data_IF_826611759338
#
_entry.id   IF_826611759338
#
_cell.length_a   1.000
_cell.length_b   1.000
_cell.length_c   1.000
_cell.angle_alpha   90.00
_cell.angle_beta   90.00
_cell.angle_gamma   90.00
#
_symmetry.space_group_name_H-M   'P 1'
#
loop_
_entity.id
_entity.type
_entity.pdbx_description
1 polymer ?
#
# COMPACT_ATOMS: atom_id res chain seq x y z
N UNK A 1 40.32 -66.87 49.81
CA UNK A 1 40.39 -64.97 49.53
C UNK A 1 41.16 -64.23 48.59
N UNK A 2 41.47 -64.76 48.49
CA UNK A 2 42.52 -63.69 47.15
C UNK A 2 41.64 -63.62 45.75
N UNK A 3 41.02 -64.58 45.47
CA UNK A 3 40.17 -64.88 44.10
C UNK A 3 38.98 -63.30 43.91
N UNK A 4 38.32 -63.23 45.77
CA UNK A 4 37.28 -62.25 45.89
C UNK A 4 38.02 -60.81 45.43
N UNK A 5 38.95 -60.70 45.87
CA UNK A 5 39.64 -59.28 46.08
C UNK A 5 40.22 -59.04 44.55
N UNK A 6 40.37 -60.37 43.28
CA UNK A 6 41.10 -59.72 41.73
C UNK A 6 39.81 -59.78 41.21
N UNK A 7 38.44 -60.16 41.73
CA UNK A 7 37.45 -59.61 40.83
C UNK A 7 36.69 -58.55 41.56
N UNK A 8 36.89 -57.97 42.56
CA UNK A 8 36.60 -56.15 42.72
C UNK A 8 37.22 -55.32 42.24
N UNK A 9 38.91 -56.02 41.93
CA UNK A 9 39.80 -54.90 41.08
C UNK A 9 39.24 -55.46 39.75
N UNK A 10 38.61 -56.12 39.18
CA UNK A 10 38.01 -56.03 37.72
C UNK A 10 37.15 -55.59 37.18
N UNK A 11 36.07 -55.29 38.46
CA UNK A 11 34.89 -54.64 38.54
C UNK A 11 34.70 -53.19 38.28
N UNK A 12 36.28 -52.90 39.00
CA UNK A 12 36.01 -50.92 39.53
C UNK A 12 36.99 -50.83 37.94
N UNK A 13 38.06 -51.52 37.88
CA UNK A 13 38.64 -51.00 36.43
C UNK A 13 37.75 -51.56 35.07
N UNK A 14 36.16 -51.88 34.74
CA UNK A 14 35.40 -52.32 33.78
C UNK A 14 34.41 -51.31 33.92
N UNK A 15 34.27 -50.72 35.36
CA UNK A 15 33.43 -49.58 35.46
C UNK A 15 34.14 -48.00 34.87
N UNK A 16 34.91 -48.11 35.56
CA UNK A 16 35.97 -47.21 35.42
C UNK A 16 35.68 -46.73 33.45
N UNK A 17 36.60 -47.79 32.86
CA UNK A 17 36.15 -47.77 31.40
C UNK A 17 34.61 -47.69 30.87
N UNK A 18 33.88 -47.82 31.23
CA UNK A 18 32.71 -47.61 30.73
C UNK A 18 31.98 -46.52 30.92
N UNK A 19 32.55 -45.73 32.49
CA UNK A 19 32.55 -44.32 32.88
C UNK A 19 33.13 -43.67 31.75
N UNK A 20 34.11 -43.62 31.49
CA UNK A 20 35.33 -42.67 30.32
C UNK A 20 34.91 -43.28 29.06
N UNK A 21 33.90 -44.50 28.06
CA UNK A 21 33.13 -44.19 27.09
C UNK A 21 31.82 -43.38 26.97
N UNK A 22 31.30 -43.14 28.59
CA UNK A 22 29.88 -43.07 28.28
C UNK A 22 30.41 -41.10 28.43
N UNK A 23 31.66 -39.76 29.32
CA UNK A 23 32.36 -39.26 28.99
C UNK A 23 32.42 -38.59 27.66
N UNK A 24 33.12 -39.45 26.58
CA UNK A 24 33.47 -39.65 25.93
C UNK A 24 32.49 -39.19 24.42
N UNK A 25 31.22 -40.12 24.71
CA UNK A 25 30.25 -39.97 24.11
C UNK A 25 29.45 -38.59 23.93
N UNK A 26 29.02 -38.33 25.44
CA UNK A 26 28.19 -37.59 25.72
C UNK A 26 28.95 -35.81 25.22
N UNK A 27 30.55 -35.73 25.28
CA UNK A 27 31.39 -34.98 25.24
C UNK A 27 31.65 -34.44 23.00
N UNK A 28 31.43 -35.56 22.46
CA UNK A 28 31.45 -35.62 20.95
C UNK A 28 30.20 -35.21 20.80
N UNK A 29 29.03 -35.67 21.50
CA UNK A 29 27.27 -35.31 21.15
C UNK A 29 27.29 -33.52 21.33
N UNK A 30 27.52 -33.36 22.63
CA UNK A 30 27.97 -31.79 22.60
C UNK A 30 28.96 -31.15 22.14
N UNK A 31 29.74 -31.75 21.73
CA UNK A 31 30.85 -30.49 20.86
C UNK A 31 29.96 -30.38 19.06
N UNK A 32 29.43 -31.63 18.51
CA UNK A 32 28.97 -31.66 17.36
C UNK A 32 27.70 -30.69 17.32
N UNK A 33 27.12 -30.34 18.70
CA UNK A 33 25.42 -29.76 18.76
C UNK A 33 26.09 -28.25 18.56
N UNK A 34 27.22 -28.10 19.47
CA UNK A 34 27.52 -26.85 19.60
C UNK A 34 28.41 -26.20 18.01
N UNK A 35 28.54 -26.93 17.49
CA UNK A 35 29.50 -26.56 16.01
C UNK A 35 28.54 -26.56 14.94
N UNK A 36 27.30 -27.30 15.28
CA UNK A 36 26.03 -26.68 14.25
C UNK A 36 25.37 -25.36 15.07
N UNK A 37 25.13 -25.18 16.24
CA UNK A 37 24.48 -23.90 16.47
C UNK A 37 25.65 -22.48 15.92
N UNK A 38 27.13 -22.70 16.04
CA UNK A 38 27.92 -21.80 15.56
C UNK A 38 27.93 -21.25 14.03
N UNK A 39 27.52 -22.62 13.22
CA UNK A 39 27.50 -22.45 11.43
C UNK A 39 26.44 -21.88 11.56
N UNK A 40 25.04 -22.18 11.82
CA UNK A 40 23.84 -21.34 11.79
C UNK A 40 24.05 -19.96 12.33
N UNK A 41 24.49 -20.04 13.34
CA UNK A 41 24.52 -18.22 13.43
C UNK A 41 25.19 -17.50 12.20
N UNK A 42 26.62 -18.16 12.34
CA UNK A 42 27.23 -17.39 11.11
C UNK A 42 26.60 -17.24 9.61
N UNK A 43 25.60 -18.20 9.64
CA UNK A 43 25.04 -18.35 8.26
C UNK A 43 23.81 -17.21 8.27
N UNK A 44 23.37 -17.13 9.35
CA UNK A 44 22.19 -15.84 9.46
C UNK A 44 22.92 -14.74 10.10
N UNK A 45 23.98 -14.48 10.24
CA UNK A 45 24.55 -13.25 10.07
C UNK A 45 25.13 -12.70 8.82
N UNK A 46 25.77 -13.69 8.23
CA UNK A 46 26.00 -13.52 6.71
C UNK A 46 24.69 -13.21 5.63
N UNK A 47 23.63 -14.06 5.99
CA UNK A 47 22.47 -13.69 5.27
C UNK A 47 22.13 -12.27 5.62
N UNK A 48 22.02 -11.64 6.93
CA UNK A 48 21.74 -10.56 7.55
C UNK A 48 22.91 -9.11 7.13
N UNK A 49 23.82 -9.50 7.04
CA UNK A 49 24.82 -8.42 6.22
C UNK A 49 24.49 -8.65 4.53
N UNK A 50 24.05 -9.44 4.01
CA UNK A 50 23.95 -9.42 2.50
C UNK A 50 22.65 -8.79 2.32
N UNK A 51 21.93 -9.25 3.36
CA UNK A 51 20.06 -8.22 2.72
C UNK A 51 20.15 -6.94 3.00
N UNK A 52 21.28 -6.73 4.36
CA UNK A 52 21.28 -5.00 4.52
C UNK A 52 21.62 -4.14 3.29
N UNK A 53 23.18 -4.99 2.73
CA UNK A 53 24.01 -4.54 1.75
C UNK A 53 23.41 -4.49 0.54
N UNK A 54 22.54 -5.48 0.06
CA UNK A 54 21.17 -5.53 -1.55
C UNK A 54 19.96 -3.72 -0.79
N UNK A 55 19.94 -3.78 0.16
CA UNK A 55 18.43 -2.79 0.33
C UNK A 55 19.26 -1.38 0.76
N UNK A 56 20.42 -1.36 0.60
CA UNK A 56 21.26 -0.10 0.78
C UNK A 56 21.68 0.17 -0.74
N UNK A 57 22.38 -0.37 -1.67
CA UNK A 57 22.21 -0.62 -2.89
C UNK A 57 20.62 -0.54 -3.31
N UNK A 58 19.60 -1.30 -3.04
CA UNK A 58 18.13 -0.26 -3.77
C UNK A 58 17.75 0.94 -3.45
N UNK A 59 18.13 1.07 -2.16
CA UNK A 59 17.70 2.60 -1.70
C UNK A 59 18.99 3.61 -2.50
N UNK A 60 19.76 3.45 -2.76
CA UNK A 60 20.36 4.38 -3.66
C UNK A 60 20.20 4.56 -4.96
N UNK A 61 19.72 3.75 -5.61
CA UNK A 61 19.40 3.25 -7.15
C UNK A 61 17.85 4.20 -7.06
N UNK A 62 17.00 4.13 -5.90
CA UNK A 62 15.54 4.59 -6.19
C UNK A 62 16.19 6.23 -5.80
N UNK A 63 17.16 6.66 -4.88
CA UNK A 63 17.69 8.08 -4.86
C UNK A 63 17.96 8.86 -6.20
N UNK A 64 18.43 7.77 -6.47
CA UNK A 64 19.19 8.41 -7.93
C UNK A 64 17.63 7.95 -8.86
N UNK A 65 17.14 7.65 -9.04
CA UNK A 65 16.07 7.45 -10.11
C UNK A 65 15.02 8.50 -9.68
N UNK A 66 14.89 8.76 -8.83
CA UNK A 66 13.29 9.45 -7.76
C UNK A 66 14.42 11.66 -8.14
N UNK A 67 15.69 11.67 -8.12
CA UNK A 67 16.12 12.53 -8.75
C UNK A 67 16.04 13.12 -9.98
N UNK A 68 16.13 11.83 -10.63
CA UNK A 68 15.83 11.83 -12.41
C UNK A 68 14.06 12.64 -12.88
N UNK A 69 13.84 12.37 -12.18
CA UNK A 69 12.06 12.54 -11.95
C UNK A 69 11.66 14.18 -11.52
N UNK A 70 12.45 14.57 -10.20
CA UNK A 70 12.13 15.76 -9.79
C UNK A 70 13.08 16.96 -11.17
N UNK A 71 14.31 16.36 -11.28
CA UNK A 71 15.15 16.91 -12.77
C UNK A 71 14.39 17.31 -13.64
N UNK A 72 13.58 15.97 -14.13
CA UNK A 72 12.41 16.13 -15.24
C UNK A 72 11.31 17.47 -15.09
N UNK A 73 11.22 17.24 -14.09
CA UNK A 73 9.86 17.89 -13.81
C UNK A 73 10.11 19.25 -13.55
N UNK A 74 11.00 19.72 -13.12
CA UNK A 74 11.86 20.75 -12.98
C UNK A 74 12.47 21.70 -14.51
N UNK A 75 12.70 20.74 -15.61
CA UNK A 75 12.98 21.28 -16.38
C UNK A 75 11.75 21.03 -17.60
N UNK A 76 10.91 21.03 -16.94
CA UNK A 76 9.52 20.59 -17.68
C UNK A 76 9.17 19.48 -18.61
N UNK A 77 10.12 18.43 -18.89
CA UNK A 77 10.34 17.28 -20.02
C UNK A 77 9.17 16.01 -19.08
N UNK A 78 7.79 16.53 -19.34
CA UNK A 78 6.44 16.18 -18.88
C UNK A 78 6.26 14.66 -19.74
N UNK A 79 6.70 14.41 -20.70
CA UNK A 79 7.06 13.34 -21.57
C UNK A 79 7.64 12.34 -20.88
N UNK A 80 8.99 12.40 -20.56
CA UNK A 80 9.99 11.89 -19.47
C UNK A 80 9.13 11.13 -18.20
N UNK A 81 8.76 12.18 -17.64
CA UNK A 81 7.88 11.75 -16.14
C UNK A 81 6.84 10.88 -16.65
N UNK A 82 5.97 11.10 -17.73
CA UNK A 82 4.69 10.59 -18.03
C UNK A 82 5.04 8.48 -18.41
N UNK A 83 6.03 8.61 -18.58
CA UNK A 83 6.66 7.07 -19.45
C UNK A 83 6.76 6.34 -17.93
N UNK A 84 7.25 7.20 -17.25
CA UNK A 84 7.99 6.27 -15.61
C UNK A 84 6.03 6.48 -15.03
N UNK A 85 4.97 7.03 -15.13
CA UNK A 85 3.47 6.76 -14.47
C UNK A 85 3.31 5.47 -14.44
N UNK A 86 2.44 5.04 -13.31
CA UNK A 86 1.70 3.83 -13.38
C UNK A 86 0.50 3.56 -14.35
N UNK A 87 0.56 2.55 -14.80
CA UNK A 87 -0.81 2.44 -15.88
C UNK A 87 -1.90 2.86 -15.31
N UNK A 88 -1.59 2.09 -14.09
CA UNK A 88 -3.34 1.87 -13.03
C UNK A 88 -3.87 3.18 -13.06
N UNK A 89 -2.76 4.07 -12.06
CA UNK A 89 -2.83 5.35 -12.01
C UNK A 89 -3.16 6.42 -13.20
N UNK A 90 -2.62 6.43 -13.96
CA UNK A 90 -3.39 6.90 -15.51
C UNK A 90 -4.42 6.66 -15.69
N UNK A 91 -4.63 5.44 -15.73
CA UNK A 91 -6.22 5.07 -16.39
C UNK A 91 -6.93 5.73 -15.55
N UNK A 92 -7.32 5.86 -14.27
CA UNK A 92 -7.96 5.98 -13.14
C UNK A 92 -8.41 7.39 -12.67
N UNK A 93 -6.68 8.18 -12.72
CA UNK A 93 -7.08 9.46 -12.37
C UNK A 93 -7.04 10.63 -13.35
N UNK A 94 -6.31 9.90 -14.67
CA UNK A 94 -6.28 10.90 -15.77
C UNK A 94 -7.15 10.51 -16.56
N UNK A 95 -7.98 9.32 -16.87
CA UNK A 95 -8.66 8.50 -18.15
C UNK A 95 -7.65 8.46 -19.65
N UNK A 96 -6.29 8.26 -19.30
CA UNK A 96 -5.47 7.96 -19.93
C UNK A 96 -4.90 9.60 -20.91
N UNK A 97 -5.83 10.28 -20.32
CA UNK A 97 -5.36 12.00 -20.60
C UNK A 97 -4.04 12.47 -20.73
N UNK A 98 -3.44 12.87 -21.85
CA UNK A 98 -2.16 12.94 -21.83
C UNK A 98 -2.14 14.89 -21.40
N UNK A 99 -3.38 15.46 -21.61
CA UNK A 99 -3.16 17.38 -21.67
C UNK A 99 -3.75 17.01 -20.08
N UNK A 100 -4.37 16.31 -19.45
CA UNK A 100 -4.46 16.43 -18.12
C UNK A 100 -3.27 15.81 -17.21
N UNK A 101 -3.27 14.95 -17.50
CA UNK A 101 -2.13 14.39 -17.24
C UNK A 101 -0.81 15.59 -17.13
N UNK A 102 -0.41 16.36 -17.88
CA UNK A 102 0.63 17.50 -17.95
C UNK A 102 -0.02 18.38 -17.65
N UNK A 103 -1.07 18.68 -17.32
CA UNK A 103 -1.41 19.88 -16.70
C UNK A 103 -1.50 19.56 -15.02
N UNK A 104 -1.06 18.48 -14.33
CA UNK A 104 -0.99 17.99 -13.30
C UNK A 104 0.05 17.89 -12.74
N UNK A 105 1.25 16.92 -13.33
CA UNK A 105 2.46 17.49 -13.46
C UNK A 105 3.12 18.99 -13.77
N UNK A 106 2.89 19.52 -13.86
CA UNK A 106 3.20 21.11 -14.52
C UNK A 106 2.68 21.91 -12.73
N UNK A 107 1.70 21.21 -12.21
CA UNK A 107 1.53 22.07 -10.71
C UNK A 107 2.03 21.06 -9.68
N UNK A 108 2.45 19.84 -9.99
CA UNK A 108 2.89 18.96 -9.17
C UNK A 108 3.75 19.91 -7.83
N UNK A 109 5.13 19.98 -8.86
CA UNK A 109 6.10 21.26 -8.08
C UNK A 109 5.94 22.94 -8.44
N UNK A 110 6.30 23.23 -6.90
CA UNK A 110 6.09 24.36 -6.55
C UNK A 110 7.45 25.32 -7.61
N UNK A 111 6.73 26.65 -7.85
CA UNK A 111 8.28 27.17 -8.87
C UNK A 111 9.43 27.73 -7.49
N UNK A 112 10.69 27.49 -7.74
CA UNK A 112 11.34 28.95 -6.96
C UNK A 112 11.31 27.57 -5.44
N UNK A 113 11.16 26.42 -5.71
CA UNK A 113 11.55 25.46 -3.87
C UNK A 113 12.25 24.36 -4.57
N UNK A 114 13.07 24.58 -3.63
CA UNK A 114 14.34 23.60 -4.05
C UNK A 114 13.45 22.26 -3.30
N UNK A 115 13.55 21.21 -3.71
CA UNK A 115 13.01 19.62 -3.47
C UNK A 115 13.93 18.72 -2.91
N UNK A 116 14.03 17.67 -1.86
CA UNK A 116 15.34 16.82 -1.50
C UNK A 116 14.71 15.90 -1.18
N UNK A 117 15.02 14.14 -1.40
CA UNK A 117 14.46 13.75 -0.57
C UNK A 117 14.52 13.17 0.92
N UNK A 118 13.95 13.06 1.69
CA UNK A 118 13.77 13.03 2.75
C UNK A 118 13.73 11.79 3.80
N UNK A 119 12.96 11.16 3.22
CA UNK A 119 12.98 9.31 3.51
C UNK A 119 12.83 8.49 2.34
N UNK A 120 13.17 7.69 2.59
CA UNK A 120 12.81 6.35 1.33
C UNK A 120 12.20 5.04 2.23
N UNK A 121 10.64 4.61 2.54
CA UNK A 121 10.22 3.86 3.22
C UNK A 121 9.98 2.35 2.71
N UNK A 122 10.63 1.04 2.38
CA UNK A 122 10.47 -0.09 2.45
C UNK A 122 8.81 -0.37 2.71
N UNK A 123 7.99 -0.79 1.92
CA UNK A 123 6.67 -1.65 2.09
C UNK A 123 6.42 -2.89 1.59
N UNK A 124 7.56 -3.56 1.21
CA UNK A 124 7.50 -4.88 0.54
C UNK A 124 7.66 -4.90 -0.77
N UNK A 125 6.29 -4.42 -1.62
CA UNK A 125 6.14 -4.48 -3.25
C UNK A 125 6.14 -3.15 -3.77
N UNK A 126 6.56 -1.87 -2.89
CA UNK A 126 6.87 -1.21 -3.19
C UNK A 126 7.55 0.01 -1.93
N UNK A 127 7.79 1.15 -2.36
CA UNK A 127 8.30 2.16 -2.16
C UNK A 127 7.69 3.28 -1.65
N UNK A 128 7.85 4.35 -0.43
CA UNK A 128 7.37 5.51 -0.09
C UNK A 128 8.50 6.46 -0.03
N UNK A 129 8.38 7.66 -0.69
CA UNK A 129 9.64 8.27 -0.65
C UNK A 129 9.27 9.59 -0.76
N UNK A 130 9.51 10.28 0.65
CA UNK A 130 9.32 11.54 1.23
C UNK A 130 9.91 12.63 0.37
N UNK A 131 9.59 13.51 -0.26
CA UNK A 131 10.06 14.60 -1.00
C UNK A 131 10.11 16.30 -0.08
N UNK A 132 11.05 16.28 0.68
CA UNK A 132 10.74 17.65 1.60
C UNK A 132 11.21 18.74 0.95
N UNK A 133 10.17 19.98 1.27
CA UNK A 133 10.74 21.40 1.04
C UNK A 133 10.34 22.22 1.89
N UNK A 134 10.93 23.30 1.66
CA UNK A 134 10.56 24.75 2.83
C UNK A 134 10.00 25.63 1.76
N UNK A 135 8.74 26.18 2.16
CA UNK A 135 7.90 27.32 1.52
C UNK A 135 7.32 28.42 2.85
N UNK A 136 7.67 29.55 2.45
CA UNK A 136 7.17 30.64 3.87
C UNK A 136 7.77 30.00 5.26
N UNK A 137 8.96 29.93 5.19
CA UNK A 137 9.30 29.73 6.41
C UNK A 137 8.26 27.73 7.03
N UNK A 138 7.96 27.30 6.69
CA UNK A 138 7.13 26.09 6.45
C UNK A 138 8.07 24.71 6.18
N UNK A 139 7.74 24.20 6.64
CA UNK A 139 8.81 22.32 6.06
C UNK A 139 7.22 21.81 5.61
N UNK A 140 7.59 21.74 4.27
CA UNK A 140 6.39 20.67 3.80
C UNK A 140 6.79 19.19 2.70
N UNK A 141 5.85 18.59 3.10
CA UNK A 141 6.03 16.98 2.53
C UNK A 141 5.41 17.15 1.58
N UNK A 142 5.97 16.11 0.34
CA UNK A 142 4.93 15.33 -0.66
C UNK A 142 5.88 13.74 -0.85
N UNK A 143 4.85 13.15 -1.36
CA UNK A 143 5.41 11.80 -1.42
C UNK A 143 5.25 11.24 -2.89
N UNK A 144 5.92 10.21 -3.11
CA UNK A 144 5.96 9.61 -4.43
C UNK A 144 5.99 8.18 -4.41
N UNK A 145 4.99 6.92 -4.57
CA UNK A 145 5.01 6.15 -4.24
C UNK A 145 5.50 5.49 -5.95
N UNK A 146 6.60 4.14 -5.24
CA UNK A 146 7.41 3.69 -6.30
C UNK A 146 7.19 2.18 -6.34
N UNK A 147 7.37 1.79 -7.28
CA UNK A 147 6.89 0.40 -7.58
C UNK A 147 8.21 -0.11 -7.97
N UNK A 148 8.77 -1.42 -7.91
CA UNK A 148 10.04 -2.07 -8.91
C UNK A 148 9.03 -2.96 -9.61
N UNK A 149 9.59 -2.91 -10.65
CA UNK A 149 9.31 -4.09 -11.84
C UNK A 149 9.71 -5.02 -12.39
N UNK A 150 10.61 -5.38 -11.46
CA UNK A 150 12.10 -6.11 -12.11
C UNK A 150 13.02 -5.57 -12.52
N UNK A 151 14.53 -6.18 -12.32
CA UNK A 151 15.67 -5.17 -12.43
C UNK A 151 15.73 -4.09 -13.14
N UNK A 152 15.28 -3.25 -11.89
CA UNK A 152 15.39 -2.02 -12.02
C UNK A 152 15.03 -0.80 -12.58
N UNK A 153 13.68 -1.22 -13.27
CA UNK A 153 12.90 -0.81 -13.52
C UNK A 153 11.37 0.06 -12.74
N UNK A 154 11.23 1.08 -12.95
CA UNK A 154 10.66 1.59 -11.58
C UNK A 154 9.20 2.41 -12.67
N UNK A 155 8.12 1.97 -11.97
CA UNK A 155 6.68 2.71 -11.97
C UNK A 155 6.27 3.68 -10.87
N UNK A 156 6.16 4.81 -11.09
CA UNK A 156 6.01 5.90 -10.03
C UNK A 156 4.22 6.23 -9.60
N UNK A 157 3.73 6.61 -8.60
CA UNK A 157 2.49 7.37 -8.45
C UNK A 157 2.90 8.40 -7.58
N UNK A 158 2.37 10.08 -8.31
CA UNK A 158 2.93 11.03 -7.52
C UNK A 158 1.94 11.32 -6.09
N UNK A 159 1.83 10.68 -5.25
CA UNK A 159 1.31 10.63 -3.95
C UNK A 159 1.74 9.45 -3.16
N UNK A 160 1.02 9.33 -1.90
CA UNK A 160 1.00 8.42 -0.87
C UNK A 160 0.22 7.41 -1.54
N UNK A 161 0.24 6.26 -1.86
CA UNK A 161 -1.32 5.43 -2.42
C UNK A 161 -0.81 3.95 -1.80
N UNK A 162 -1.58 3.38 -1.07
CA UNK A 162 -0.84 2.22 -0.64
C UNK A 162 -1.81 0.85 -1.92
N UNK A 163 -2.69 1.02 -2.83
CA UNK A 163 -3.41 0.62 -3.71
C UNK A 163 -4.22 1.41 -4.67
N UNK A 164 -4.66 1.03 -5.63
CA UNK A 164 -5.57 0.95 -6.35
C UNK A 164 -5.91 -0.02 -7.00
N UNK A 165 -7.69 -0.03 -6.94
CA UNK A 165 -7.89 -1.08 -7.41
C UNK A 165 -9.58 -0.71 -8.22
N UNK A 166 -10.04 -1.37 -9.55
CA UNK A 166 -10.48 -1.84 -9.90
C UNK A 166 -12.19 -1.99 -8.94
N UNK A 167 -13.38 -0.91 -9.05
CA UNK A 167 -14.48 -1.21 -8.71
C UNK A 167 -15.55 -1.27 -9.71
N UNK A 168 -16.90 -1.44 -8.99
CA UNK A 168 -17.99 -1.73 -9.67
C UNK A 168 -19.30 -1.47 -9.30
N UNK A 169 -19.04 -0.58 -8.31
CA UNK A 169 -20.42 -0.42 -7.70
C UNK A 169 -21.13 1.07 -8.48
N UNK A 170 -22.74 0.54 -9.08
CA UNK A 170 -23.22 1.19 -10.00
C UNK A 170 -24.50 1.33 -9.82
N UNK A 171 -25.67 2.34 -9.58
CA UNK A 171 -27.16 2.41 -9.37
C UNK A 171 -27.95 3.66 -10.33
N UNK A 172 -28.75 3.75 -10.88
CA UNK A 172 -29.58 4.90 -11.12
C UNK A 172 -30.82 4.76 -10.58
N UNK A 173 -31.41 6.15 -10.35
CA UNK A 173 -32.13 6.89 -9.63
C UNK A 173 -32.46 8.20 -10.14
N UNK A 174 -34.02 8.09 -10.72
CA UNK A 174 -34.73 9.16 -11.66
C UNK A 174 -33.56 10.29 -12.60
N UNK A 175 -33.25 9.09 -13.26
CA UNK A 175 -32.11 9.23 -14.55
C UNK A 175 -31.03 9.82 -14.10
N UNK A 176 -30.96 9.65 -12.60
CA UNK A 176 -29.54 10.39 -11.69
C UNK A 176 -28.62 9.27 -11.54
N UNK A 177 -27.18 9.09 -12.36
CA UNK A 177 -26.11 7.89 -12.60
C UNK A 177 -25.90 8.04 -11.34
N UNK A 178 -25.03 7.12 -10.22
CA UNK A 178 -24.02 7.33 -9.39
C UNK A 178 -23.33 6.08 -10.04
N UNK A 179 -21.70 6.33 -9.98
CA UNK A 179 -21.13 5.25 -10.74
C UNK A 179 -19.52 5.66 -9.84
N UNK A 180 -19.15 4.03 -9.43
CA UNK A 180 -17.99 3.79 -8.71
C UNK A 180 -17.15 3.13 -9.73
N UNK A 181 -15.83 3.17 -10.76
CA UNK A 181 -15.41 2.53 -11.49
C UNK A 181 -13.80 2.38 -10.73
N UNK A 182 -13.31 2.99 -9.55
CA UNK A 182 -12.32 2.13 -8.84
C UNK A 182 -12.26 2.81 -7.46
N UNK A 183 -11.59 2.17 -6.85
CA UNK A 183 -11.06 2.60 -5.48
C UNK A 183 -10.33 2.55 -5.02
N UNK A 184 -9.02 3.64 -4.37
CA UNK A 184 -8.28 3.67 -3.94
C UNK A 184 -7.75 4.09 -2.02
N UNK A 185 -6.70 3.67 -1.53
CA UNK A 185 -6.19 3.82 -0.39
C UNK A 185 -4.81 4.87 0.29
N UNK A 186 -4.88 5.72 0.69
CA UNK A 186 -4.23 6.54 1.36
C UNK A 186 -3.72 6.43 2.56
N UNK A 187 -2.71 5.40 3.35
CA UNK A 187 -2.65 5.54 4.77
C UNK A 187 -3.81 4.66 4.98
N UNK A 188 -4.03 5.00 6.59
CA UNK A 188 -5.52 4.24 7.03
C UNK A 188 -7.03 4.59 6.09
N UNK A 189 -7.24 5.46 5.09
CA UNK A 189 -7.98 5.62 4.35
C UNK A 189 -8.40 4.85 3.09
N UNK A 190 -9.79 4.69 2.56
CA UNK A 190 -10.57 3.76 1.55
C UNK A 190 -11.06 5.12 1.26
N UNK A 191 -10.91 5.50 -0.13
CA UNK A 191 -11.49 6.36 -0.94
C UNK A 191 -12.42 5.92 -2.23
N UNK A 192 -13.39 5.95 -2.04
CA UNK A 192 -14.22 6.07 -2.91
C UNK A 192 -14.80 6.68 -4.00
N UNK A 193 -14.20 7.12 -5.41
CA UNK A 193 -14.50 8.35 -6.20
C UNK A 193 -15.78 8.19 -6.41
N UNK A 194 -16.79 8.48 -6.86
CA UNK A 194 -18.63 8.65 -7.06
C UNK A 194 -18.34 9.60 -7.98
N UNK A 195 -18.94 9.22 -9.28
CA UNK A 195 -19.08 10.05 -10.51
C UNK A 195 -20.69 10.15 -10.39
N UNK A 196 -21.52 11.41 -10.26
CA UNK A 196 -22.48 11.56 -10.30
C UNK A 196 -23.16 12.38 -11.70
N UNK A 197 -23.71 11.48 -12.30
CA UNK A 197 -24.46 12.06 -13.66
C UNK A 197 -25.76 12.91 -13.61
N UNK A 198 -26.27 13.72 -14.14
CA UNK A 198 -27.70 13.93 -14.13
C UNK A 198 -27.90 14.00 -15.80
N UNK A 199 -28.45 13.31 -16.19
CA UNK A 199 -29.14 12.71 -17.06
C UNK A 199 -31.00 13.00 -17.24
N UNK A 200 -31.57 13.70 -16.24
CA UNK A 200 -32.50 14.10 -16.36
C UNK A 200 -32.28 15.62 -16.91
N UNK A 201 -33.90 16.47 -17.21
CA UNK A 201 -34.36 17.08 -18.44
C UNK A 201 -34.31 18.78 -17.30
N UNK A 202 -34.04 18.27 -16.32
CA UNK A 202 -34.06 19.42 -15.38
C UNK A 202 -32.70 19.88 -14.07
N UNK A 203 -32.40 20.37 -13.73
CA UNK A 203 -31.20 20.80 -12.78
C UNK A 203 -31.53 20.41 -11.70
N UNK A 204 -30.44 19.49 -10.90
CA UNK A 204 -30.74 18.46 -9.86
C UNK A 204 -29.80 19.31 -8.74
N UNK A 205 -30.47 19.13 -7.31
CA UNK A 205 -29.39 19.08 -6.37
C UNK A 205 -29.45 18.22 -5.28
N UNK A 206 -28.54 17.69 -5.04
CA UNK A 206 -28.18 16.30 -4.13
C UNK A 206 -27.88 16.52 -2.94
N UNK A 207 -28.32 16.85 -1.96
CA UNK A 207 -28.06 17.15 -0.73
C UNK A 207 -27.89 15.50 0.15
N UNK A 208 -26.69 15.21 0.40
CA UNK A 208 -26.17 13.97 1.08
C UNK A 208 -26.33 14.10 3.01
N UNK A 209 -27.35 13.31 3.12
CA UNK A 209 -27.67 12.82 4.76
C UNK A 209 -26.52 12.35 5.31
N UNK A 210 -25.94 11.33 4.51
CA UNK A 210 -25.16 9.90 5.19
C UNK A 210 -25.00 9.17 4.31
N UNK A 211 -23.96 8.64 4.09
CA UNK A 211 -23.18 7.30 3.08
C UNK A 211 -22.31 6.64 4.01
N UNK A 212 -22.34 5.36 3.85
CA UNK A 212 -22.15 4.17 4.52
C UNK A 212 -21.73 2.94 3.65
N UNK A 213 -21.04 2.32 4.12
CA UNK A 213 -20.81 1.35 3.46
C UNK A 213 -20.90 0.00 3.95
N UNK A 214 -21.18 -0.92 3.82
CA UNK A 214 -22.32 -2.16 4.26
C UNK A 214 -20.91 -3.45 4.10
N UNK A 215 -20.26 -3.93 4.81
CA UNK A 215 -19.37 -5.05 4.59
C UNK A 215 -20.12 -6.50 5.25
N UNK A 216 -19.78 -7.52 4.62
CA UNK A 216 -19.89 -8.77 4.13
C UNK A 216 -20.74 -9.08 5.83
N UNK A 217 -20.17 -8.72 7.20
CA UNK A 217 -20.49 -8.84 8.15
C UNK A 217 -21.85 -8.39 8.79
N UNK A 218 -22.53 -7.40 7.84
CA UNK A 218 -23.59 -6.54 8.46
C UNK A 218 -22.93 -5.57 8.94
N UNK A 219 -21.53 -5.28 9.27
CA UNK A 219 -21.29 -3.61 10.17
C UNK A 219 -21.15 -2.90 8.89
N UNK A 220 -21.35 -1.03 9.85
CA UNK A 220 -21.68 -0.08 8.49
C UNK A 220 -20.03 0.59 8.77
N UNK A 221 -19.80 0.99 8.15
CA UNK A 221 -18.73 2.28 8.15
C UNK A 221 -18.97 3.47 7.75
N UNK A 222 -19.25 4.36 8.39
CA UNK A 222 -19.57 5.86 7.22
C UNK A 222 -19.03 6.54 6.85
N UNK A 223 -18.85 6.94 5.89
CA UNK A 223 -18.00 7.58 5.38
C UNK A 223 -17.85 9.24 5.72
N UNK A 224 -16.78 10.13 5.86
CA UNK A 224 -16.59 11.10 5.62
C UNK A 224 -16.35 12.04 4.90
N UNK A 225 -16.52 13.42 5.02
CA UNK A 225 -16.17 14.80 3.89
C UNK A 225 -17.52 14.60 2.87
N UNK A 226 -19.00 14.27 3.09
CA UNK A 226 -19.70 14.21 2.14
C UNK A 226 -20.08 15.86 2.28
N UNK A 227 -20.12 16.39 0.53
CA UNK A 227 -20.40 17.58 -0.14
C UNK A 227 -21.92 17.05 -0.85
N UNK A 228 -22.50 18.05 -0.63
CA UNK A 228 -23.78 18.53 -1.61
C UNK A 228 -23.61 18.85 -3.52
N UNK A 229 -24.07 18.22 -4.10
CA UNK A 229 -23.66 18.76 -5.10
C UNK A 229 -25.09 18.94 -6.20
N UNK A 230 -24.94 19.90 -6.70
CA UNK A 230 -25.48 20.75 -8.08
C UNK A 230 -25.19 20.93 -9.08
N UNK A 231 -26.64 19.68 -9.72
CA UNK A 231 -25.97 19.82 -11.52
C UNK A 231 -26.78 20.12 -12.46
N UNK A 232 -26.29 20.70 -13.42
CA UNK A 232 -27.05 20.96 -14.58
C UNK A 232 -27.46 20.07 -15.11
N UNK A 233 -28.41 20.03 -16.13
CA UNK A 233 -28.73 19.04 -17.28
C UNK A 233 -27.23 18.35 -18.05
N UNK A 234 -27.31 17.56 -17.77
CA UNK A 234 -26.32 16.42 -18.80
C UNK A 234 -24.57 17.00 -17.82
N UNK A 235 -25.05 17.53 -17.27
CA UNK A 235 -24.03 17.80 -16.20
C UNK A 235 -23.21 16.63 -15.64
N UNK A 236 -22.11 16.35 -15.44
CA UNK A 236 -21.43 15.27 -14.02
C UNK A 236 -20.54 15.80 -12.96
N UNK A 237 -20.11 15.61 -11.79
CA UNK A 237 -19.37 15.83 -10.83
C UNK A 237 -18.71 14.40 -10.25
N UNK A 238 -17.86 14.20 -9.66
CA UNK A 238 -16.90 13.54 -8.99
C UNK A 238 -17.32 13.95 -7.47
N UNK A 239 -17.33 13.22 -6.50
CA UNK A 239 -17.27 13.26 -5.10
C UNK A 239 -16.53 12.01 -4.65
N UNK A 240 -15.81 12.68 -3.40
CA UNK A 240 -14.60 11.51 -3.00
C UNK A 240 -15.54 10.84 -1.66
N UNK A 241 -15.97 9.80 -1.30
CA UNK A 241 -16.34 9.01 -0.06
C UNK A 241 -15.58 8.69 0.82
N UNK A 242 -14.71 9.01 1.83
CA UNK A 242 -13.82 8.50 2.80
C UNK A 242 -13.81 7.79 3.67
N UNK A 243 -13.44 6.32 4.10
CA UNK A 243 -14.05 5.55 5.23
C UNK A 243 -12.55 5.31 5.91
N UNK A 244 -12.31 5.23 7.02
CA UNK A 244 -11.06 4.82 7.57
C UNK A 244 -11.22 3.29 8.20
N UNK A 245 -10.04 2.85 8.17
CA UNK A 245 -9.81 1.50 9.06
C UNK A 245 -10.97 0.31 8.22
N UNK A 246 -11.14 0.28 7.32
CA UNK A 246 -11.76 -0.92 6.74
C UNK A 246 -10.71 -2.71 6.71
N UNK A 247 -11.91 -3.12 7.24
CA UNK A 247 -11.13 -4.69 7.59
C UNK A 247 -11.90 -5.76 7.60
N UNK A 248 -13.09 -5.30 6.25
CA UNK A 248 -13.68 -6.52 5.72
C UNK A 248 -14.06 -6.50 4.30
N UNK A 249 -14.53 -7.12 3.66
CA UNK A 249 -15.24 -7.11 2.36
C UNK A 249 -16.11 -5.84 2.23
N UNK A 250 -16.34 -5.16 1.52
CA UNK A 250 -17.36 -4.52 1.42
C UNK A 250 -18.64 -5.36 0.19
N UNK A 251 -20.20 -5.12 0.61
CA UNK A 251 -20.88 -5.54 -0.63
C UNK A 251 -21.77 -4.36 -1.18
N UNK A 252 -21.55 -3.38 -0.31
CA UNK A 252 -22.54 -2.52 -0.44
C UNK A 252 -22.13 -1.06 -0.20
N UNK A 253 -22.28 0.27 -1.05
CA UNK A 253 -21.99 1.09 -0.87
C UNK A 253 -23.67 1.62 -0.71
N UNK A 254 -24.21 2.23 0.28
CA UNK A 254 -25.14 3.07 0.51
C UNK A 254 -25.24 4.29 0.68
N UNK A 255 -25.54 5.74 -0.03
CA UNK A 255 -26.46 6.67 0.16
C UNK A 255 -27.91 7.20 0.49
N UNK A 256 -27.76 7.62 1.69
CA UNK A 256 -29.12 8.38 1.98
C UNK A 256 -28.90 9.99 1.59
N UNK A 257 -29.49 10.56 0.65
CA UNK A 257 -29.94 11.65 0.35
C UNK A 257 -31.53 12.10 -0.55
N UNK A 258 -31.07 13.60 -0.13
CA UNK A 258 -32.50 14.55 -0.84
C UNK A 258 -32.17 14.77 -2.29
N UNK A 259 -32.96 14.48 -2.88
CA UNK A 259 -32.45 14.86 -4.89
C UNK A 259 -34.20 16.26 -5.05
N UNK A 260 -33.86 17.31 -5.08
CA UNK A 260 -34.72 18.39 -4.82
C UNK A 260 -35.60 18.55 -3.81
N UNK A 261 -34.64 17.91 -2.90
CA UNK A 261 -35.91 17.79 -1.65
C UNK A 261 -36.76 16.70 -1.19
N UNK A 262 -36.67 15.70 -2.17
CA UNK A 262 -37.17 14.46 -1.87
C UNK A 262 -36.27 13.47 -1.20
N UNK A 263 -36.96 12.80 0.01
CA UNK A 263 -35.66 11.76 0.62
C UNK A 263 -35.46 10.30 -0.70
N UNK A 264 -34.41 9.67 -0.81
CA UNK A 264 -34.05 8.78 -1.07
C UNK A 264 -32.67 7.61 -0.69
N UNK A 265 -33.44 6.55 -0.05
CA UNK A 265 -32.36 5.52 -0.29
C UNK A 265 -31.33 4.84 -1.52
N UNK A 266 -30.52 5.15 -1.36
CA UNK A 266 -29.70 4.96 -3.12
C UNK A 266 -28.61 3.72 -2.42
N UNK A 267 -28.57 2.91 -2.61
CA UNK A 267 -27.77 1.64 -2.95
C UNK A 267 -27.12 1.44 -4.64
N UNK A 268 -25.46 0.92 -3.81
CA UNK A 268 -25.25 0.71 -4.92
C UNK A 268 -24.24 -0.74 -4.55
N UNK A 269 -24.92 -1.75 -5.67
CA UNK A 269 -24.23 -2.97 -5.68
C UNK A 269 -23.06 -2.98 -6.27
N UNK A 270 -21.81 -3.89 -6.03
CA UNK A 270 -20.84 -4.20 -7.30
C UNK A 270 -21.67 -5.75 -8.35
N UNK A 271 -21.23 -5.37 -9.14
CA UNK A 271 -22.34 -6.21 -10.18
C UNK A 271 -21.28 -7.59 -9.93
N UNK A 272 -20.26 -7.78 -9.88
CA UNK A 272 -20.21 -9.50 -9.22
C UNK A 272 -20.27 -9.83 -8.20
N UNK A 273 -21.56 -9.17 -7.34
CA UNK A 273 -22.15 -9.59 -6.07
C UNK A 273 -23.72 -9.49 -6.13
N UNK A 274 -23.45 -9.46 -7.14
CA UNK A 274 -25.28 -10.02 -7.69
C UNK A 274 -25.43 -11.23 -9.00
N UNK A 275 -24.15 -11.73 -8.50
CA UNK A 275 -24.44 -13.79 -8.99
C UNK A 275 -24.07 -14.16 -8.50
N UNK A 276 -24.86 -14.38 -6.79
CA UNK A 276 -24.93 -15.32 -6.21
C UNK A 276 -26.60 -15.93 -5.86
#
# INVERSE_FOLDING_TARGET
MYKSRIFKICIIVFLFFVVMAIIEIITRGISSEISNIVINIEEEKKNEEFYNSEKEVNKRNIKEFVNNILDALNDKDYDYVTYYLDDTYLKYFFDNDKEKTKETLKNYLEDGVKYQITDISDAGDKYYVSIGYTKDEIFRTKYITLYDLENGVYKIMLGYYNYISPSDYSTKSNNIIFDNTYTYAVGNKRVYPIDICNNSNEDVVIEFENAYLLGITGNQKHCMNIENVTLKTGENQKIELIVENIVEDIISLNLKVKINGIEKDIQMYSEKGSRA
#
